data_IF_850280789558
#
_entry.id   IF_850280789558
#
_cell.length_a   1.000
_cell.length_b   1.000
_cell.length_c   1.000
_cell.angle_alpha   90.00
_cell.angle_beta   90.00
_cell.angle_gamma   90.00
#
_symmetry.space_group_name_H-M   'P 1'
#
loop_
_entity.id
_entity.type
_entity.pdbx_description
1 polymer ?
#
# COMPACT_ATOMS: atom_id res chain seq x y z
N UNK A 1 -39.63 -6.39 43.46
CA UNK A 1 -39.22 -5.78 42.14
C UNK A 1 -38.17 -5.23 42.68
N UNK A 2 -36.63 -5.23 43.09
CA UNK A 2 -35.71 -4.37 43.30
C UNK A 2 -34.69 -4.72 42.25
N UNK A 3 -34.53 -4.16 40.66
CA UNK A 3 -33.41 -4.35 39.77
C UNK A 3 -32.52 -2.89 40.68
N UNK A 4 -31.10 -3.51 41.42
CA UNK A 4 -30.17 -3.28 42.00
C UNK A 4 -29.58 -1.92 41.32
N UNK A 5 -29.52 -0.92 41.69
CA UNK A 5 -28.96 0.01 41.14
C UNK A 5 -26.97 0.32 41.16
N UNK A 6 -26.90 -0.99 41.98
CA UNK A 6 -25.25 -1.59 41.45
C UNK A 6 -25.02 -1.34 39.91
N UNK A 7 -26.15 -2.34 39.26
CA UNK A 7 -26.05 -2.88 37.73
C UNK A 7 -25.67 -1.92 36.45
N UNK A 8 -26.23 -0.73 37.23
CA UNK A 8 -26.20 0.55 36.19
C UNK A 8 -25.11 1.27 35.89
N UNK A 9 -24.64 1.61 37.32
CA UNK A 9 -23.14 2.39 37.85
C UNK A 9 -22.03 1.11 37.33
N UNK A 10 -22.12 0.32 37.29
CA UNK A 10 -20.57 -1.08 36.52
C UNK A 10 -20.81 -0.94 35.14
N UNK A 11 -22.24 -1.17 34.17
CA UNK A 11 -22.09 -0.74 32.86
C UNK A 11 -21.48 0.80 32.27
N UNK A 12 -22.25 1.61 33.34
CA UNK A 12 -21.32 3.35 32.93
C UNK A 12 -20.18 3.10 33.17
N UNK A 13 -19.01 2.63 34.27
CA UNK A 13 -17.85 2.43 34.50
C UNK A 13 -17.07 1.89 33.56
N UNK A 14 -17.88 0.94 32.91
CA UNK A 14 -17.15 -0.32 31.83
C UNK A 14 -17.46 0.06 30.09
N UNK A 15 -18.29 0.84 29.96
CA UNK A 15 -18.22 1.88 28.65
C UNK A 15 -17.09 3.03 28.68
N UNK A 16 -16.91 3.53 29.61
CA UNK A 16 -15.61 4.50 29.99
C UNK A 16 -14.63 4.08 29.80
N UNK A 17 -14.57 2.95 30.09
CA UNK A 17 -12.51 2.25 29.93
C UNK A 17 -12.81 1.35 28.90
N UNK A 18 -13.68 1.20 27.81
CA UNK A 18 -13.44 0.71 26.90
C UNK A 18 -13.83 1.24 25.19
N UNK A 19 -12.35 2.65 25.34
CA UNK A 19 -12.81 2.95 23.83
C UNK A 19 -11.33 2.49 23.23
N UNK A 20 -10.47 2.14 23.72
CA UNK A 20 -9.09 1.81 23.52
C UNK A 20 -8.91 0.63 22.44
N UNK A 21 -9.72 -0.85 22.46
CA UNK A 21 -9.68 -1.62 21.66
C UNK A 21 -10.01 -1.76 20.53
N UNK A 22 -11.27 -1.19 20.62
CA UNK A 22 -11.98 -0.91 19.02
C UNK A 22 -11.45 -0.29 18.17
N UNK A 23 -10.61 1.22 18.36
CA UNK A 23 -10.25 1.41 17.88
C UNK A 23 -8.55 1.16 17.45
N UNK A 24 -8.14 0.10 17.88
CA UNK A 24 -6.53 -0.69 17.43
C UNK A 24 -7.06 -0.93 16.61
N UNK A 25 -8.31 -2.16 16.81
CA UNK A 25 -8.43 -3.29 15.14
C UNK A 25 -8.92 -2.53 14.55
N UNK A 26 -9.38 -1.42 14.30
CA UNK A 26 -9.71 -0.42 13.10
C UNK A 26 -8.27 0.11 12.56
N UNK A 27 -7.59 0.29 13.21
CA UNK A 27 -6.07 0.77 12.88
C UNK A 27 -5.48 0.05 12.07
N UNK A 28 -5.26 -1.52 12.70
CA UNK A 28 -5.03 -2.37 12.31
C UNK A 28 -5.70 -3.01 10.51
N UNK A 29 -6.58 -2.99 11.46
CA UNK A 29 -7.88 -4.01 9.93
C UNK A 29 -7.41 -2.85 8.47
N UNK A 30 -7.37 -1.43 9.01
CA UNK A 30 -7.16 -0.30 8.08
C UNK A 30 -5.63 -0.19 7.20
N UNK A 31 -4.71 -0.72 8.47
CA UNK A 31 -3.17 -0.83 7.88
C UNK A 31 -3.20 -1.82 6.87
N UNK A 32 -3.87 -3.39 7.32
CA UNK A 32 -3.32 -4.15 6.88
C UNK A 32 -4.04 -4.11 5.09
N UNK A 33 -5.59 -3.70 5.12
CA UNK A 33 -6.07 -2.93 3.86
C UNK A 33 -5.32 -2.64 2.94
N UNK A 34 -4.84 -1.26 3.78
CA UNK A 34 -3.74 -0.54 2.74
C UNK A 34 -2.36 -1.56 1.80
N UNK A 35 -1.98 -1.96 3.44
CA UNK A 35 -0.82 -2.67 2.55
C UNK A 35 -0.94 -3.51 1.24
N UNK A 36 -2.20 -4.92 1.86
CA UNK A 36 -3.20 -5.23 0.33
C UNK A 36 -3.04 -4.51 -0.64
N UNK A 37 -3.61 -3.25 -0.44
CA UNK A 37 -3.59 -2.19 -1.86
C UNK A 37 -2.09 -1.95 -2.44
N UNK A 38 -1.31 -1.71 -1.79
CA UNK A 38 -0.26 -1.53 -2.46
C UNK A 38 0.18 -2.85 -2.91
N UNK A 39 0.36 -4.02 -2.59
CA UNK A 39 0.81 -5.45 -3.44
C UNK A 39 -0.03 -5.24 -4.39
N UNK A 40 -0.99 -5.21 -4.23
CA UNK A 40 -2.22 -5.56 -5.61
C UNK A 40 -1.71 -4.70 -6.58
N UNK A 41 -1.22 -3.10 -6.44
CA UNK A 41 -1.49 -2.16 -7.14
C UNK A 41 -0.05 -2.48 -8.16
N UNK A 42 1.34 -2.66 -6.79
CA UNK A 42 2.77 -3.49 -7.58
C UNK A 42 2.43 -4.68 -8.65
N UNK A 43 1.86 -5.71 -8.36
CA UNK A 43 1.83 -6.66 -9.16
C UNK A 43 0.77 -5.94 -10.24
N UNK A 44 -0.19 -5.42 -10.13
CA UNK A 44 -1.10 -4.60 -11.51
C UNK A 44 0.16 -3.94 -12.36
N UNK A 45 1.15 -2.89 -11.76
CA UNK A 45 1.79 -2.05 -12.24
C UNK A 45 2.84 -3.54 -13.25
N UNK A 46 2.91 -4.33 -12.50
CA UNK A 46 4.34 -5.33 -13.04
C UNK A 46 3.40 -5.84 -14.14
N UNK A 47 2.17 -6.41 -14.32
CA UNK A 47 1.43 -7.01 -15.32
C UNK A 47 1.07 -6.01 -16.38
N UNK A 48 1.48 -4.78 -16.33
CA UNK A 48 1.33 -3.88 -17.48
C UNK A 48 2.68 -3.50 -18.08
N UNK A 49 3.79 -3.60 -17.15
CA UNK A 49 4.61 -4.09 -17.99
C UNK A 49 5.01 -4.84 -18.76
N UNK A 50 4.55 -6.55 -18.27
CA UNK A 50 4.93 -7.13 -18.82
C UNK A 50 3.86 -6.87 -20.46
N UNK A 51 2.64 -6.55 -20.51
CA UNK A 51 1.99 -6.32 -21.75
C UNK A 51 2.28 -5.63 -22.50
N UNK A 52 3.30 -4.35 -21.92
CA UNK A 52 4.48 -3.30 -22.46
C UNK A 52 5.29 -3.42 -23.08
N UNK A 53 6.20 -4.93 -22.64
CA UNK A 53 7.32 -5.36 -23.68
C UNK A 53 7.30 -6.51 -24.30
N UNK A 54 6.07 -7.35 -24.24
CA UNK A 54 5.05 -7.91 -24.93
C UNK A 54 4.75 -8.05 -26.15
N UNK A 55 4.31 -6.73 -26.77
CA UNK A 55 3.47 -6.16 -27.61
C UNK A 55 4.65 -5.53 -28.96
N UNK A 56 3.54 -5.91 -29.73
CA UNK A 56 4.54 -5.15 -31.19
C UNK A 56 3.76 -3.61 -31.66
N UNK A 57 2.27 -3.57 -30.73
CA UNK A 57 2.13 -2.63 -31.54
C UNK A 57 2.39 -1.12 -30.03
N UNK A 58 2.81 -0.25 -30.99
CA UNK A 58 3.32 1.26 -30.10
C UNK A 58 2.28 2.01 -29.09
N UNK A 59 0.92 1.48 -30.00
CA UNK A 59 -0.01 2.51 -28.92
C UNK A 59 -0.02 1.60 -27.53
N UNK A 60 -0.89 0.51 -27.49
CA UNK A 60 -1.05 -0.73 -26.59
C UNK A 60 0.32 -0.68 -25.56
N UNK A 61 1.60 -0.66 -26.38
CA UNK A 61 3.05 -0.36 -25.53
C UNK A 61 2.88 0.85 -24.35
N UNK A 62 2.68 2.12 -25.22
CA UNK A 62 2.66 3.50 -24.54
C UNK A 62 1.28 3.18 -23.39
N UNK A 63 0.03 2.89 -23.99
CA UNK A 63 -1.20 3.04 -23.08
C UNK A 63 -0.39 1.86 -21.32
N UNK A 64 -0.26 0.99 -21.81
CA UNK A 64 0.72 0.20 -20.96
C UNK A 64 1.59 0.11 -20.00
N UNK A 65 2.68 0.99 -20.33
CA UNK A 65 3.36 1.58 -20.00
C UNK A 65 2.89 2.97 -18.89
N UNK A 66 2.05 3.97 -19.86
CA UNK A 66 1.34 4.65 -19.01
C UNK A 66 0.66 4.49 -17.19
N UNK A 67 -0.33 3.10 -17.30
CA UNK A 67 -0.91 2.26 -16.83
C UNK A 67 -0.05 1.62 -15.95
N UNK A 68 1.04 0.78 -16.11
CA UNK A 68 2.01 0.49 -15.57
C UNK A 68 2.65 1.68 -14.45
N UNK A 69 2.45 3.04 -14.58
CA UNK A 69 3.03 4.09 -13.96
C UNK A 69 2.35 4.67 -13.05
N UNK A 70 0.96 4.57 -13.84
CA UNK A 70 -0.21 4.99 -12.59
C UNK A 70 0.18 3.90 -11.77
N UNK A 71 -0.36 2.47 -11.98
CA UNK A 71 -0.50 1.59 -10.69
C UNK A 71 0.76 2.22 -9.37
N UNK A 72 1.97 2.02 -9.91
CA UNK A 72 3.33 2.31 -8.99
C UNK A 72 2.84 3.66 -8.19
N UNK A 73 2.51 4.84 -9.14
CA UNK A 73 2.20 6.16 -8.30
C UNK A 73 1.34 5.97 -6.78
N UNK A 74 0.22 5.26 -7.53
CA UNK A 74 -0.75 4.49 -6.49
C UNK A 74 -0.31 4.03 -5.60
N UNK A 75 0.27 2.91 -5.66
CA UNK A 75 1.33 2.10 -4.76
C UNK A 75 2.05 2.78 -3.77
N UNK A 76 2.81 3.73 -4.62
CA UNK A 76 3.74 4.60 -4.04
C UNK A 76 3.03 5.70 -2.63
N UNK A 77 1.68 6.30 -3.28
CA UNK A 77 1.33 6.99 -2.73
C UNK A 77 0.53 6.90 -1.02
N UNK A 78 -0.03 5.39 -1.17
CA UNK A 78 -0.62 4.57 0.06
C UNK A 78 0.37 4.18 0.64
N UNK A 79 1.73 3.77 0.35
CA UNK A 79 2.49 3.16 1.09
C UNK A 79 3.61 4.26 1.80
N UNK A 80 3.61 5.55 1.68
CA UNK A 80 4.27 6.57 2.29
C UNK A 80 3.30 7.55 3.55
N UNK A 81 2.09 6.75 3.46
CA UNK A 81 1.29 7.30 4.20
C UNK A 81 1.33 5.56 5.26
N UNK A 82 1.60 4.78 5.36
CA UNK A 82 1.51 3.42 5.75
C UNK A 82 2.53 3.16 6.82
N UNK A 83 2.19 3.06 8.38
CA UNK A 83 3.15 3.09 9.06
C UNK A 83 3.41 1.78 9.43
N UNK A 84 4.28 1.07 8.38
CA UNK A 84 4.40 -0.81 7.94
C UNK A 84 5.55 -1.12 8.96
N UNK A 85 4.98 -2.58 9.29
CA UNK A 85 6.30 -3.05 10.22
C UNK A 85 7.68 -3.77 8.92
N UNK A 86 8.45 -3.41 9.34
CA UNK A 86 9.26 -4.04 8.67
C UNK A 86 9.19 -5.07 7.91
N UNK A 87 8.73 -6.30 8.35
CA UNK A 87 8.37 -7.25 7.45
C UNK A 87 7.53 -6.72 6.14
N UNK A 88 6.55 -6.43 5.77
CA UNK A 88 5.83 -5.50 4.76
C UNK A 88 6.54 -4.70 4.48
N UNK A 89 7.29 -3.81 4.71
CA UNK A 89 8.19 -3.03 4.08
C UNK A 89 9.14 -3.63 3.19
N UNK A 90 9.94 -5.36 3.75
CA UNK A 90 10.71 -5.74 2.96
C UNK A 90 9.92 -6.37 1.74
N UNK A 91 8.57 -7.13 1.78
CA UNK A 91 7.77 -7.79 0.83
C UNK A 91 7.42 -6.34 -0.39
N UNK A 92 6.84 -4.96 0.11
CA UNK A 92 6.86 -4.63 -1.38
C UNK A 92 8.07 -3.86 -1.51
N UNK A 93 9.06 -3.72 -0.81
CA UNK A 93 10.36 -3.62 -1.62
C UNK A 93 10.60 -4.76 -3.04
N UNK A 94 10.88 -6.10 -2.55
CA UNK A 94 10.85 -6.82 -3.07
C UNK A 94 10.31 -6.90 -4.78
N UNK A 95 9.03 -6.23 -4.30
CA UNK A 95 8.07 -6.40 -5.52
C UNK A 95 8.41 -4.86 -6.22
N UNK A 96 8.85 -3.67 -5.85
CA UNK A 96 8.93 -2.49 -6.25
C UNK A 96 10.65 -2.80 -6.69
N UNK A 97 11.62 -3.74 -6.29
CA UNK A 97 12.97 -3.78 -6.90
C UNK A 97 12.28 -4.89 -8.33
N UNK A 98 11.60 -5.90 -8.42
CA UNK A 98 11.55 -5.99 -9.41
C UNK A 98 10.74 -5.33 -11.00
N UNK A 99 9.95 -4.39 -10.22
CA UNK A 99 9.29 -3.48 -11.04
C UNK A 99 10.46 -2.68 -11.76
N UNK A 100 11.33 -1.94 -11.27
CA UNK A 100 12.26 -1.20 -11.76
C UNK A 100 13.11 -1.54 -12.89
N UNK A 101 13.67 -2.92 -12.80
CA UNK A 101 14.02 -4.18 -13.89
C UNK A 101 13.37 -3.81 -15.65
N UNK A 102 12.19 -4.23 -14.61
CA UNK A 102 11.16 -3.63 -16.00
C UNK A 102 10.42 -2.01 -16.25
N UNK A 103 10.77 -1.44 -15.35
CA UNK A 103 10.57 0.03 -15.95
C UNK A 103 11.87 0.28 -16.79
N UNK A 104 12.95 0.61 -16.47
CA UNK A 104 14.77 0.15 -17.19
C UNK A 104 14.11 0.07 -18.35
N UNK A 105 14.07 -1.47 -18.64
CA UNK A 105 13.27 -2.02 -19.88
C UNK A 105 12.58 -1.19 -20.85
N UNK A 106 11.86 -0.41 -20.38
CA UNK A 106 10.47 0.37 -21.00
C UNK A 106 11.13 2.08 -21.34
N UNK A 107 12.45 1.93 -20.75
CA UNK A 107 12.67 3.27 -20.87
C UNK A 107 12.76 4.39 -19.78
N UNK A 108 11.79 3.97 -18.63
CA UNK A 108 11.62 4.61 -17.64
C UNK A 108 12.24 5.04 -17.10
N UNK A 109 13.38 5.76 -17.09
CA UNK A 109 14.52 5.69 -16.04
C UNK A 109 14.53 7.44 -15.01
N UNK A 110 14.69 7.03 -13.80
CA UNK A 110 13.91 8.21 -12.82
C UNK A 110 15.08 9.58 -13.49
N UNK A 111 15.80 10.32 -14.22
CA UNK A 111 16.82 10.74 -14.75
C UNK A 111 15.36 11.73 -16.05
N UNK A 112 14.65 11.12 -16.33
CA UNK A 112 13.79 11.50 -17.59
C UNK A 112 11.85 11.60 -17.17
N UNK A 113 11.78 11.21 -16.34
CA UNK A 113 10.13 11.29 -16.15
C UNK A 113 9.25 11.93 -14.60
N UNK A 114 10.21 12.63 -14.08
CA UNK A 114 9.47 12.79 -12.48
C UNK A 114 9.46 11.38 -11.80
N UNK A 115 9.85 10.37 -12.19
CA UNK A 115 9.79 8.76 -11.73
C UNK A 115 10.35 8.99 -10.32
N UNK A 116 9.56 8.87 -9.49
CA UNK A 116 9.57 8.59 -7.95
C UNK A 116 10.01 7.01 -7.36
N UNK A 117 10.66 6.72 -7.01
CA UNK A 117 11.15 5.30 -6.09
C UNK A 117 11.04 5.35 -5.06
N UNK A 118 9.81 4.21 -4.61
CA UNK A 118 9.88 3.46 -3.53
C UNK A 118 11.62 3.47 -3.10
N UNK A 119 12.27 4.01 -2.30
CA UNK A 119 13.42 4.30 -1.56
C UNK A 119 13.70 4.14 -0.17
N UNK A 120 14.68 3.07 0.35
CA UNK A 120 14.86 3.74 1.41
C UNK A 120 15.37 5.01 2.39
N UNK A 121 15.35 5.61 2.62
CA UNK A 121 15.38 6.31 3.79
C UNK A 121 15.81 5.53 5.41
N UNK A 122 16.85 5.06 4.95
CA UNK A 122 17.61 4.40 5.81
C UNK A 122 17.90 5.49 7.01
N UNK A 123 16.72 5.61 7.92
CA UNK A 123 16.55 6.60 9.01
C UNK A 123 17.94 5.92 9.82
N UNK A 124 18.85 6.20 10.12
CA UNK A 124 20.51 5.99 10.79
C UNK A 124 19.82 5.27 12.36
#
# INVERSE_FOLDING_TARGET
MLVSHGQIAAVKVLLHTLPVKGTAILAELHRASCLDFVLIELDLAATFCELALSTHDEERKERNTRNARKAYDSALHFFQRLSSAPADQAHVYEKASRLNGSFERLGLNASQSGFRRISFQIIP
#
